data_IF_936993060007
#
_entry.id   IF_936993060007
#
_cell.length_a   1.000
_cell.length_b   1.000
_cell.length_c   1.000
_cell.angle_alpha   90.00
_cell.angle_beta   90.00
_cell.angle_gamma   90.00
#
_symmetry.space_group_name_H-M   'P 1'
#
loop_
_entity.id
_entity.type
_entity.pdbx_description
1 polymer ?
#
# COMPACT_ATOMS: atom_id res chain seq x y z
N UNK A 1 19.25 4.43 -12.64
CA UNK A 1 18.28 3.85 -12.39
C UNK A 1 16.71 4.03 -13.66
N UNK A 2 16.11 2.55 -13.31
CA UNK A 2 14.96 2.62 -14.08
C UNK A 2 13.56 2.74 -13.42
N UNK A 3 12.72 3.30 -13.81
CA UNK A 3 11.84 3.81 -13.10
C UNK A 3 10.58 2.80 -14.11
N UNK A 4 9.06 2.18 -13.06
CA UNK A 4 8.06 1.60 -13.31
C UNK A 4 7.07 2.19 -12.50
N UNK A 5 5.83 2.09 -13.01
CA UNK A 5 4.76 2.62 -12.97
C UNK A 5 3.38 1.67 -12.41
N UNK A 6 3.96 0.34 -12.82
CA UNK A 6 2.83 -0.59 -12.27
C UNK A 6 3.61 -1.88 -11.94
N UNK A 7 2.92 -2.66 -11.06
CA UNK A 7 3.70 -3.82 -9.90
C UNK A 7 2.44 -4.36 -10.25
N UNK A 8 2.65 -5.90 -10.62
CA UNK A 8 2.04 -6.95 -10.63
C UNK A 8 2.24 -7.76 -9.06
N UNK A 9 1.63 -7.92 -8.38
CA UNK A 9 1.50 -9.12 -7.06
C UNK A 9 1.44 -9.79 -6.68
N UNK A 10 1.62 -11.20 -6.78
CA UNK A 10 1.12 -12.25 -6.37
C UNK A 10 0.90 -12.70 -5.07
N UNK A 11 -0.24 -13.16 -4.44
CA UNK A 11 -0.22 -13.54 -3.09
C UNK A 11 -1.63 -14.65 -3.01
N UNK A 12 -1.25 -15.28 -1.93
CA UNK A 12 -2.25 -16.49 -1.15
C UNK A 12 -3.34 -15.81 -0.55
N UNK A 13 -4.62 -16.04 -1.09
CA UNK A 13 -5.44 -15.30 -0.72
C UNK A 13 -6.21 -16.00 0.83
N UNK A 14 -6.16 -15.44 2.84
CA UNK A 14 -6.65 -16.44 3.25
C UNK A 14 -8.49 -16.48 3.37
N UNK A 15 -8.96 -15.79 2.42
CA UNK A 15 -10.53 -16.45 2.22
C UNK A 15 -10.62 -17.79 1.57
N UNK A 16 -9.78 -17.93 0.37
CA UNK A 16 -9.87 -19.25 -0.37
C UNK A 16 -9.11 -19.65 -0.52
N UNK A 17 -7.55 -19.73 0.13
CA UNK A 17 -6.64 -20.82 -0.17
C UNK A 17 -6.81 -20.80 -1.56
N UNK A 18 -6.70 -19.15 -3.09
CA UNK A 18 -6.11 -19.29 -3.95
C UNK A 18 -5.34 -18.42 -4.23
N UNK A 19 -4.20 -18.58 -5.21
CA UNK A 19 -3.47 -17.08 -5.99
C UNK A 19 -4.31 -16.16 -6.48
N UNK A 20 -4.28 -15.25 -5.87
CA UNK A 20 -4.78 -13.83 -6.44
C UNK A 20 -3.48 -12.76 -6.71
N UNK A 21 -3.77 -12.26 -8.00
CA UNK A 21 -2.75 -10.82 -8.01
C UNK A 21 -3.38 -9.96 -8.24
N UNK A 22 -2.89 -8.80 -7.55
CA UNK A 22 -2.73 -7.46 -7.35
C UNK A 22 -2.31 -6.61 -8.67
N UNK A 23 -3.30 -5.33 -9.08
CA UNK A 23 -2.17 -4.71 -9.91
C UNK A 23 -1.82 -3.55 -9.66
N UNK A 24 -1.08 -2.78 -8.67
CA UNK A 24 -0.28 -1.78 -8.51
C UNK A 24 0.05 -0.76 -8.87
N UNK A 25 -0.89 0.10 -8.74
CA UNK A 25 0.21 1.43 -9.86
C UNK A 25 0.36 2.82 -9.06
N UNK A 26 1.84 3.53 -9.41
CA UNK A 26 2.30 4.40 -8.34
C UNK A 26 2.44 5.56 -9.95
N UNK A 27 1.45 5.73 -10.70
CA UNK A 27 2.10 6.83 -11.50
C UNK A 27 1.20 8.15 -11.66
N UNK A 28 1.94 9.29 -11.86
CA UNK A 28 1.85 10.54 -11.70
C UNK A 28 0.53 10.82 -12.38
N UNK A 29 0.65 10.49 -13.74
CA UNK A 29 -0.12 10.91 -14.88
C UNK A 29 -0.55 9.36 -15.80
N UNK A 30 -1.74 9.42 -14.61
CA UNK A 30 -2.95 8.24 -14.81
C UNK A 30 -4.22 8.48 -14.73
N UNK A 31 -4.92 8.95 -16.11
CA UNK A 31 -5.94 9.46 -16.63
C UNK A 31 -6.06 10.89 -15.87
N UNK A 32 -5.13 12.00 -16.12
CA UNK A 32 -4.99 13.40 -15.99
C UNK A 32 -5.04 13.55 -14.37
N UNK A 33 -4.49 12.72 -13.84
CA UNK A 33 -4.37 12.63 -12.02
C UNK A 33 -3.28 11.94 -11.96
N UNK A 34 -2.45 12.10 -10.36
CA UNK A 34 -2.09 11.35 -9.83
C UNK A 34 -2.34 9.95 -9.05
N UNK A 35 -2.00 8.62 -9.27
CA UNK A 35 -2.79 7.54 -9.05
C UNK A 35 -1.39 6.53 -8.14
N UNK A 36 -1.59 6.82 -7.24
CA UNK A 36 -0.96 6.22 -6.13
C UNK A 36 -1.65 5.11 -5.32
N UNK A 37 -1.48 3.53 -5.48
CA UNK A 37 -2.06 2.26 -5.00
C UNK A 37 -1.74 2.77 -3.66
N UNK A 38 -2.17 1.43 -2.50
CA UNK A 38 -1.80 1.17 -1.43
C UNK A 38 -1.56 -0.19 -1.29
N UNK A 39 -0.53 -0.22 -0.22
CA UNK A 39 0.11 -1.79 -0.04
C UNK A 39 0.12 -2.32 1.31
N UNK A 40 -0.06 -3.44 1.39
CA UNK A 40 0.20 -4.26 3.31
C UNK A 40 1.58 -4.76 2.94
N UNK A 41 2.82 -4.34 4.08
CA UNK A 41 3.93 -4.77 4.39
C UNK A 41 3.77 -5.77 5.72
N UNK A 42 4.49 -6.85 5.28
CA UNK A 42 5.36 -7.86 5.85
C UNK A 42 6.24 -7.23 7.16
N UNK A 43 5.63 -6.09 7.83
CA UNK A 43 6.27 -6.15 9.16
C UNK A 43 5.93 -6.88 10.40
N UNK A 44 6.35 -6.71 11.82
CA UNK A 44 5.85 -7.15 12.95
C UNK A 44 5.58 -6.15 13.76
N UNK A 45 4.59 -5.53 13.95
CA UNK A 45 3.29 -5.48 13.26
C UNK A 45 3.07 -5.36 11.80
N UNK A 46 2.32 -5.74 11.32
CA UNK A 46 1.74 -5.69 9.55
C UNK A 46 1.72 -4.26 9.43
N UNK A 47 2.04 -3.40 8.33
CA UNK A 47 2.21 -2.03 8.51
C UNK A 47 1.55 -1.76 7.12
N UNK A 48 0.45 -0.59 6.41
CA UNK A 48 0.16 -0.02 5.98
C UNK A 48 0.89 0.98 5.33
N UNK A 49 1.02 1.03 3.95
CA UNK A 49 1.12 1.91 3.25
C UNK A 49 1.25 2.73 1.88
N UNK A 50 1.34 3.40 1.21
CA UNK A 50 1.21 3.90 -0.15
C UNK A 50 2.41 3.90 -0.60
N UNK A 51 2.35 3.39 -1.90
CA UNK A 51 3.39 2.88 -3.12
C UNK A 51 3.53 4.09 -4.18
N UNK A 52 4.71 5.10 -3.48
CA UNK A 52 5.18 6.33 -3.92
C UNK A 52 5.59 6.24 -5.73
N UNK A 53 6.78 5.15 -5.66
CA UNK A 53 7.94 5.25 -6.72
C UNK A 53 8.09 3.56 -6.97
N UNK A 54 8.77 2.91 -8.02
CA UNK A 54 9.28 1.84 -7.75
C UNK A 54 10.16 1.84 -9.29
N UNK A 55 11.60 1.16 -9.02
CA UNK A 55 12.61 1.44 -9.78
C UNK A 55 13.47 -0.06 -10.45
N UNK A 56 14.09 -0.35 -10.70
CA UNK A 56 15.37 -1.04 -10.72
C UNK A 56 16.63 -0.07 -10.36
N UNK A 57 17.81 -0.14 -9.52
CA UNK A 57 18.89 -0.06 -9.57
C UNK A 57 20.32 -1.14 -9.95
N UNK A 58 21.11 -1.01 -10.48
CA UNK A 58 22.05 -1.91 -10.93
C UNK A 58 23.73 -1.19 -9.95
N UNK A 59 24.07 -2.13 -9.31
CA UNK A 59 25.36 -2.33 -8.69
C UNK A 59 26.44 -1.98 -9.32
N UNK A 60 27.98 -1.89 -8.75
CA UNK A 60 28.58 -2.19 -10.02
C UNK A 60 29.53 -3.47 -10.15
N UNK A 61 28.82 -4.05 -9.92
CA UNK A 61 29.08 -5.54 -10.00
C UNK A 61 28.06 -6.64 -10.93
N UNK A 62 26.98 -4.78 -11.42
CA UNK A 62 26.22 -5.15 -12.68
C UNK A 62 24.58 -6.19 -11.87
N UNK A 63 24.87 -5.88 -10.58
CA UNK A 63 23.35 -6.67 -10.09
C UNK A 63 22.23 -6.12 -10.29
N UNK A 64 21.10 -6.38 -10.37
CA UNK A 64 20.09 -5.54 -10.15
C UNK A 64 19.36 -5.75 -8.62
N UNK A 65 18.36 -4.51 -8.53
CA UNK A 65 18.18 -4.39 -6.94
C UNK A 65 16.05 -3.93 -7.93
N UNK A 66 15.43 -4.33 -7.78
CA UNK A 66 13.86 -3.68 -7.52
C UNK A 66 13.92 -3.33 -6.28
N UNK A 67 13.41 -2.07 -5.92
CA UNK A 67 13.51 -1.45 -5.47
C UNK A 67 12.10 -0.67 -5.28
N UNK A 68 11.07 -0.38 -4.26
CA UNK A 68 9.60 0.30 -3.92
C UNK A 68 10.32 1.61 -2.83
N UNK A 69 9.71 2.92 -3.25
CA UNK A 69 9.20 3.79 -2.59
C UNK A 69 8.57 4.15 -1.96
N UNK A 70 7.82 3.61 -0.60
CA UNK A 70 7.07 3.31 0.21
C UNK A 70 6.54 4.64 0.99
N UNK A 71 5.46 4.57 1.33
CA UNK A 71 4.94 6.37 2.54
C UNK A 71 4.44 5.54 3.00
N UNK A 72 4.87 5.28 4.41
CA UNK A 72 4.45 4.51 5.71
C UNK A 72 2.81 5.24 6.14
N UNK A 73 2.18 4.58 6.63
CA UNK A 73 0.59 4.78 7.51
C UNK A 73 0.51 4.27 8.49
N UNK A 74 0.89 5.46 9.47
CA UNK A 74 0.61 5.08 10.63
C UNK A 74 -0.93 4.78 11.24
N UNK A 75 -1.36 3.60 12.06
CA UNK A 75 -2.20 3.35 12.24
C UNK A 75 -2.68 4.50 13.39
N UNK A 76 -3.70 5.10 13.53
CA UNK A 76 -4.37 6.02 14.56
C UNK A 76 -5.93 5.28 15.05
N UNK A 77 -5.75 4.81 16.62
CA UNK A 77 -7.84 4.79 17.10
C UNK A 77 -8.52 6.10 16.85
N UNK A 78 -9.15 6.18 15.64
CA UNK A 78 -10.24 7.67 15.68
C UNK A 78 -11.42 6.69 15.78
N UNK A 79 -12.10 6.93 16.66
CA UNK A 79 -13.64 6.83 17.26
C UNK A 79 -14.53 7.45 16.03
N UNK A 80 -14.86 6.98 14.86
CA UNK A 80 -15.94 7.94 14.04
C UNK A 80 -17.10 8.00 14.96
N UNK A 81 -17.53 9.31 15.00
CA UNK A 81 -18.97 9.67 16.01
C UNK A 81 -20.08 8.80 15.27
N UNK A 82 -19.77 8.01 13.99
CA UNK A 82 -20.91 7.09 13.77
C UNK A 82 -20.13 5.88 13.80
N UNK A 83 -21.07 4.84 14.31
CA UNK A 83 -21.21 3.16 14.90
C UNK A 83 -20.86 2.49 13.27
N UNK A 84 -20.07 2.43 12.24
CA UNK A 84 -20.03 2.14 11.41
C UNK A 84 -18.99 1.19 12.07
N UNK A 85 -18.59 0.12 12.33
CA UNK A 85 -17.74 -0.85 12.28
C UNK A 85 -17.04 -1.23 11.22
N UNK A 86 -15.79 -0.94 11.03
CA UNK A 86 -14.73 -1.50 10.07
C UNK A 86 -13.91 -0.42 9.34
N UNK A 87 -13.93 0.95 9.79
CA UNK A 87 -13.23 1.89 9.88
C UNK A 87 -11.89 2.09 10.32
N UNK A 88 -10.88 1.57 9.93
CA UNK A 88 -9.36 2.31 10.53
C UNK A 88 -9.00 3.33 10.22
N UNK A 89 -8.31 3.99 11.31
CA UNK A 89 -7.54 5.38 10.40
C UNK A 89 -6.14 5.31 10.53
N UNK A 90 -5.22 5.58 9.18
CA UNK A 90 -4.00 5.88 9.25
C UNK A 90 -3.31 7.40 9.08
N UNK A 91 -2.46 7.96 9.80
CA UNK A 91 -2.04 9.07 9.60
C UNK A 91 -0.71 9.08 8.39
N UNK A 92 0.40 9.96 7.53
CA UNK A 92 1.23 9.81 6.67
C UNK A 92 2.75 9.81 8.17
N UNK A 93 3.67 9.13 7.71
CA UNK A 93 5.07 9.09 8.13
C UNK A 93 5.54 8.98 6.76
N UNK A 94 6.88 8.95 7.37
CA UNK A 94 7.73 9.27 6.26
C UNK A 94 8.14 8.23 5.38
N UNK A 95 9.07 8.33 4.69
CA UNK A 95 9.09 7.92 2.82
C UNK A 95 10.43 6.60 3.62
N UNK A 96 10.15 5.14 3.20
CA UNK A 96 10.55 4.11 3.73
C UNK A 96 11.20 3.45 2.11
N UNK A 97 12.58 2.99 1.44
CA UNK A 97 13.01 2.03 0.43
C UNK A 97 12.58 0.87 1.49
N UNK A 98 12.11 -0.17 0.52
CA UNK A 98 11.70 -1.53 0.25
C UNK A 98 12.03 -2.12 -0.76
N UNK A 99 12.03 -3.93 -0.03
CA UNK A 99 12.19 -4.48 -1.59
C UNK A 99 10.97 -4.63 -2.19
N UNK A 100 10.30 -4.84 -2.73
CA UNK A 100 8.73 -5.43 -3.13
C UNK A 100 8.41 -6.88 -2.75
N UNK A 101 9.82 -7.70 -2.44
CA UNK A 101 9.25 -9.15 -1.74
C UNK A 101 8.49 -8.75 -0.64
N UNK A 102 8.82 -7.77 0.22
CA UNK A 102 7.86 -7.40 1.46
C UNK A 102 6.34 -6.85 1.70
N UNK A 103 6.33 -6.90 0.05
CA UNK A 103 4.90 -6.47 0.01
C UNK A 103 3.96 -7.38 0.13
N UNK A 104 2.83 -7.57 0.47
CA UNK A 104 1.80 -8.39 0.55
C UNK A 104 0.79 -8.72 0.03
N UNK A 105 0.44 -7.87 -0.67
CA UNK A 105 -1.10 -7.62 -1.51
C UNK A 105 -1.09 -6.03 -1.75
N UNK A 106 -1.85 -5.50 -2.23
CA UNK A 106 -2.57 -4.34 -2.04
C UNK A 106 -3.80 -3.99 -1.19
N UNK A 107 -4.12 -2.64 -1.05
CA UNK A 107 -4.94 -2.19 0.35
C UNK A 107 -5.68 -1.16 -0.09
N UNK A 108 -7.17 -1.45 -0.08
CA UNK A 108 -7.87 -0.19 -0.66
C UNK A 108 -8.21 0.39 1.06
N UNK A 109 -7.80 1.99 0.70
CA UNK A 109 -7.70 2.96 1.92
C UNK A 109 -8.45 4.26 1.21
N UNK A 110 -9.42 4.12 1.82
CA UNK A 110 -10.30 5.64 0.76
C UNK A 110 -10.02 7.14 1.68
N UNK A 111 -9.77 8.35 1.37
CA UNK A 111 -9.18 9.37 2.00
C UNK A 111 -10.51 9.92 3.39
N UNK A 112 -10.63 10.27 4.12
CA UNK A 112 -11.50 10.90 5.08
C UNK A 112 -12.46 12.36 4.51
N UNK A 113 -13.20 12.38 4.45
CA UNK A 113 -13.95 13.71 4.26
C UNK A 113 -13.41 14.56 4.66
N UNK A 114 -13.34 14.79 6.26
CA UNK A 114 -12.91 15.70 6.82
C UNK A 114 -11.25 16.34 5.96
N UNK A 115 -11.21 17.77 6.58
CA UNK A 115 -9.89 18.75 5.68
C UNK A 115 -8.33 18.35 6.40
N UNK A 116 -8.62 16.96 6.75
CA UNK A 116 -6.89 16.33 7.83
C UNK A 116 -6.87 15.65 6.25
N UNK A 117 -5.52 16.32 5.86
CA UNK A 117 -5.07 15.94 4.76
C UNK A 117 -4.26 14.46 5.31
N UNK A 118 -4.15 13.68 4.45
CA UNK A 118 -3.30 12.15 4.90
C UNK A 118 -4.25 11.23 6.23
N UNK A 119 -5.27 11.67 6.38
CA UNK A 119 -6.13 10.67 6.75
C UNK A 119 -6.95 9.73 6.13
N UNK A 120 -6.56 8.31 6.54
CA UNK A 120 -7.35 6.92 5.35
C UNK A 120 -8.30 6.31 6.45
N UNK A 121 -9.18 5.94 5.40
CA UNK A 121 -10.02 4.65 6.21
C UNK A 121 -9.50 3.08 5.72
N UNK A 122 -9.56 2.16 6.26
CA UNK A 122 -9.55 1.07 5.59
C UNK A 122 -10.71 0.12 5.60
N UNK A 123 -11.20 0.00 4.18
CA UNK A 123 -12.32 -0.72 3.71
C UNK A 123 -12.38 -1.88 3.68
N UNK A 124 -12.20 -2.56 5.13
CA UNK A 124 -12.66 -4.28 5.46
C UNK A 124 -13.65 -5.30 5.08
N UNK A 125 -14.50 -4.02 4.42
CA UNK A 125 -15.76 -5.05 3.73
C UNK A 125 -14.98 -5.46 2.60
N UNK A 126 -14.33 -5.05 1.51
CA UNK A 126 -13.54 -5.55 0.58
C UNK A 126 -12.63 -6.40 0.85
N UNK A 127 -12.20 -6.86 1.78
CA UNK A 127 -10.62 -6.97 2.42
C UNK A 127 -10.55 -7.50 3.75
N UNK A 128 -11.27 -8.67 3.72
CA UNK A 128 -11.86 -9.68 4.84
C UNK A 128 -10.59 -10.07 5.14
N UNK A 129 -9.85 -10.34 4.32
CA UNK A 129 -8.38 -11.11 4.62
C UNK A 129 -7.31 -10.16 5.01
N UNK A 130 -7.75 -8.53 5.47
CA UNK A 130 -6.39 -7.68 5.32
C UNK A 130 -5.64 -8.10 6.78
N UNK A 131 -6.62 -8.87 7.82
CA UNK A 131 -6.26 -8.81 9.04
C UNK A 131 -6.06 -10.28 9.09
N UNK A 132 -4.99 -10.82 9.59
CA UNK A 132 -4.74 -12.50 10.31
C UNK A 132 -4.34 -12.13 11.56
#
# INVERSE_FOLDING_TARGET
ITPYQCLYLTYMSSEDWREKTDILWCNPNFHNGPRYDCVIINTSPMTFARLEFIFTCEDMSRRRYNIALIRNLEYFKWRAKDEMGGLYGFGRKELFICSPKYLIRGCHLIPTFEKDEGKYYLNDLVESDAFV
#
